data_IF_085195113211
#
_entry.id   IF_085195113211
#
_cell.length_a   1.000
_cell.length_b   1.000
_cell.length_c   1.000
_cell.angle_alpha   90.00
_cell.angle_beta   90.00
_cell.angle_gamma   90.00
#
_symmetry.space_group_name_H-M   'P 1'
#
loop_
_entity.id
_entity.type
_entity.pdbx_description
1 polymer ?
#
# COMPACT_ATOMS: atom_id res chain seq x y z
N UNK A 1 -9.60 -19.97 9.98
CA UNK A 1 -9.03 -18.46 10.69
C UNK A 1 -10.03 -17.56 10.25
N UNK A 2 -11.28 -17.26 10.62
CA UNK A 2 -12.18 -16.13 10.14
C UNK A 2 -11.51 -14.77 10.94
N UNK A 3 -10.48 -13.87 9.94
CA UNK A 3 -10.21 -12.86 10.68
C UNK A 3 -11.41 -11.79 11.08
N UNK A 4 -11.93 -11.78 12.23
CA UNK A 4 -12.62 -10.62 12.96
C UNK A 4 -11.99 -9.45 12.62
N UNK A 5 -12.34 -8.79 11.71
CA UNK A 5 -11.85 -7.73 11.20
C UNK A 5 -12.66 -6.52 12.33
N UNK A 6 -11.81 -6.21 13.60
CA UNK A 6 -12.07 -5.61 14.27
C UNK A 6 -12.00 -3.65 13.69
N UNK A 7 -13.13 -3.04 13.43
CA UNK A 7 -12.56 -1.93 13.05
C UNK A 7 -12.24 -1.00 14.40
N UNK A 8 -11.06 -0.33 13.88
CA UNK A 8 -10.70 0.67 15.06
C UNK A 8 -10.92 2.26 14.98
N UNK A 9 -11.27 2.86 15.79
CA UNK A 9 -11.88 4.13 15.37
C UNK A 9 -10.65 4.83 15.83
N UNK A 10 -10.27 5.97 15.08
CA UNK A 10 -9.27 6.59 14.71
C UNK A 10 -10.01 8.37 15.02
N UNK A 11 -9.25 9.09 15.83
CA UNK A 11 -10.45 10.67 16.00
C UNK A 11 -8.34 11.01 15.37
N UNK A 12 -8.70 12.04 14.44
CA UNK A 12 -7.46 13.37 13.96
C UNK A 12 -7.96 14.13 13.63
N UNK A 13 -7.19 15.27 14.05
CA UNK A 13 -7.40 16.48 13.49
C UNK A 13 -6.71 17.20 12.32
N UNK A 14 -7.17 17.75 10.96
CA UNK A 14 -6.85 17.71 10.01
C UNK A 14 -6.45 19.51 9.60
N UNK A 15 -5.79 19.86 8.57
CA UNK A 15 -5.66 21.11 8.60
C UNK A 15 -7.51 21.09 7.26
N UNK A 16 -7.79 22.44 7.45
CA UNK A 16 -9.32 22.59 6.34
C UNK A 16 -9.24 22.24 5.37
N UNK A 17 -8.27 22.42 4.78
CA UNK A 17 -7.71 22.34 3.19
C UNK A 17 -7.93 20.91 3.26
N UNK A 18 -7.02 19.87 3.80
CA UNK A 18 -7.64 18.64 3.90
C UNK A 18 -9.01 18.01 4.11
N UNK A 19 -9.44 18.59 4.89
CA UNK A 19 -10.91 17.65 5.53
C UNK A 19 -11.44 18.42 4.19
N UNK A 20 -11.47 19.19 3.30
CA UNK A 20 -12.68 19.68 2.27
C UNK A 20 -11.97 18.72 1.08
N UNK A 21 -10.65 18.03 0.71
CA UNK A 21 -10.24 17.69 -0.35
C UNK A 21 -10.62 15.94 -0.18
N UNK A 22 -10.73 15.40 1.34
CA UNK A 22 -11.43 14.34 1.73
C UNK A 22 -13.19 13.80 1.09
N UNK A 23 -13.64 15.21 1.53
CA UNK A 23 -15.03 15.16 1.38
C UNK A 23 -15.73 15.69 -0.17
N UNK A 24 -14.33 16.26 -1.21
CA UNK A 24 -14.65 16.43 -2.51
C UNK A 24 -14.41 14.50 -3.15
N UNK A 25 -12.88 13.94 -2.51
CA UNK A 25 -12.56 12.94 -3.16
C UNK A 25 -13.86 11.34 -2.82
N UNK A 26 -14.30 11.46 -1.56
CA UNK A 26 -15.64 10.67 -1.12
C UNK A 26 -16.86 11.30 -2.29
N UNK A 27 -17.63 12.47 -2.46
CA UNK A 27 -18.14 12.69 -3.60
C UNK A 27 -17.70 12.18 -4.59
N UNK A 28 -16.60 12.81 -5.40
CA UNK A 28 -16.06 12.34 -6.56
C UNK A 28 -16.07 10.84 -7.31
N UNK A 29 -15.83 9.86 -5.87
CA UNK A 29 -15.94 8.56 -5.87
C UNK A 29 -16.96 8.08 -5.68
N UNK A 30 -18.15 8.41 -5.10
CA UNK A 30 -19.33 7.78 -5.02
C UNK A 30 -19.45 7.00 -3.51
N UNK A 31 -18.04 7.54 -2.62
CA UNK A 31 -17.94 6.29 -1.43
C UNK A 31 -19.01 6.85 -0.39
N UNK A 32 -19.41 5.66 0.62
CA UNK A 32 -20.22 5.69 2.16
C UNK A 32 -19.65 6.39 2.80
N UNK A 33 -18.34 7.13 3.17
CA UNK A 33 -18.02 7.59 4.27
C UNK A 33 -16.80 8.35 3.94
N UNK A 34 -16.86 9.70 4.55
CA UNK A 34 -15.12 9.93 4.88
C UNK A 34 -14.30 8.78 4.95
N UNK A 35 -14.85 7.96 6.10
CA UNK A 35 -13.83 7.02 6.46
C UNK A 35 -13.46 5.85 5.43
N UNK A 36 -14.19 5.58 4.64
CA UNK A 36 -13.97 4.91 3.02
C UNK A 36 -13.07 6.03 2.62
N UNK A 37 -13.18 6.99 2.43
CA UNK A 37 -12.23 7.71 1.73
C UNK A 37 -10.63 7.95 2.12
N UNK A 38 -10.81 8.35 3.29
CA UNK A 38 -9.65 7.91 4.20
C UNK A 38 -8.90 6.18 4.25
N UNK A 39 -9.49 5.48 4.42
CA UNK A 39 -8.83 4.48 3.96
C UNK A 39 -8.71 4.14 3.30
N UNK A 40 -9.02 4.50 1.50
CA UNK A 40 -8.71 4.54 -0.14
C UNK A 40 -7.30 4.85 0.45
N UNK A 41 -7.12 6.43 0.72
CA UNK A 41 -5.71 7.22 1.17
C UNK A 41 -4.61 6.48 1.34
N UNK A 42 -4.90 6.06 2.51
CA UNK A 42 -4.08 4.72 3.87
C UNK A 42 -3.38 4.06 2.42
N UNK A 43 -4.37 3.08 1.33
CA UNK A 43 -4.30 1.94 1.02
C UNK A 43 -3.31 2.88 0.00
N UNK A 44 -3.68 3.48 -1.16
CA UNK A 44 -2.52 3.95 -1.59
C UNK A 44 -1.01 4.32 -1.48
N UNK A 45 -0.81 4.90 -0.06
CA UNK A 45 -0.05 5.46 0.86
C UNK A 45 0.92 4.32 0.78
N UNK A 46 0.21 3.28 1.62
CA UNK A 46 1.03 1.66 1.41
C UNK A 46 1.48 1.01 0.10
N UNK A 47 1.03 1.18 -0.77
CA UNK A 47 1.20 0.78 -1.47
C UNK A 47 2.07 1.93 -3.06
N UNK A 48 2.03 3.04 -2.60
CA UNK A 48 2.80 3.87 -2.73
C UNK A 48 4.68 3.28 -2.30
N UNK A 49 4.25 3.36 -0.94
CA UNK A 49 5.60 3.22 -0.18
C UNK A 49 6.05 1.75 -0.47
N UNK A 50 5.22 0.91 -0.61
CA UNK A 50 5.78 -0.89 -1.35
C UNK A 50 6.56 -0.59 -2.86
N UNK A 51 5.68 0.28 -3.86
CA UNK A 51 6.40 0.30 -4.72
C UNK A 51 7.61 0.57 -4.77
N UNK A 52 8.22 2.20 -3.96
CA UNK A 52 9.48 2.89 -3.77
C UNK A 52 10.13 1.40 -3.30
N UNK A 53 10.13 0.95 -2.30
CA UNK A 53 10.88 -0.30 -1.81
C UNK A 53 11.33 -0.95 -2.42
N UNK A 54 10.11 -1.85 -3.64
CA UNK A 54 10.60 -3.02 -4.58
C UNK A 54 11.50 -1.96 -5.76
N UNK A 55 11.09 -0.91 -6.04
CA UNK A 55 12.47 -0.15 -6.80
C UNK A 55 13.88 -0.07 -6.31
N UNK A 56 13.87 0.07 -5.39
CA UNK A 56 15.20 0.53 -4.53
C UNK A 56 15.69 -1.27 -4.03
N UNK A 57 14.95 -2.21 -4.03
CA UNK A 57 15.51 -2.99 -4.31
C UNK A 57 15.79 -3.98 -5.21
N UNK A 58 15.25 -3.98 -7.06
CA UNK A 58 15.60 -3.95 -7.91
C UNK A 58 16.67 -3.54 -8.31
N UNK A 59 16.99 -1.91 -7.71
CA UNK A 59 18.32 -1.43 -8.19
C UNK A 59 19.37 -1.85 -7.20
N UNK A 60 18.89 -2.25 -6.19
CA UNK A 60 20.42 -2.77 -5.69
C UNK A 60 20.28 -4.12 -6.03
N UNK A 61 19.84 -5.21 -6.32
CA UNK A 61 19.87 -6.26 -7.12
C UNK A 61 20.83 -6.00 -8.60
N UNK A 62 20.13 -5.09 -9.49
CA UNK A 62 20.89 -4.62 -10.52
C UNK A 62 22.27 -4.16 -10.53
N UNK A 63 22.03 -3.29 -9.34
CA UNK A 63 23.72 -2.83 -8.98
C UNK A 63 24.29 -4.02 -8.50
N UNK A 64 24.11 -5.40 -8.40
CA UNK A 64 25.06 -6.38 -7.47
C UNK A 64 25.54 -6.38 -6.20
N UNK A 65 24.39 -5.54 -5.35
CA UNK A 65 24.36 -5.07 -4.03
C UNK A 65 24.07 -6.11 -3.19
N UNK A 66 22.50 -6.87 -3.78
CA UNK A 66 21.79 -7.73 -3.42
C UNK A 66 21.66 -9.12 -4.16
N UNK A 67 22.59 -10.30 -4.05
CA UNK A 67 22.73 -11.44 -4.96
C UNK A 67 21.75 -12.23 -3.75
N UNK A 68 20.86 -12.46 -5.24
CA UNK A 68 20.21 -13.88 -4.84
C UNK A 68 21.21 -15.38 -4.77
N UNK A 69 21.35 -16.13 -4.73
CA UNK A 69 21.83 -17.50 -5.04
C UNK A 69 21.79 -17.61 -6.66
N UNK A 70 22.31 -18.10 -7.55
CA UNK A 70 21.69 -18.49 -8.71
C UNK A 70 20.93 -19.30 -9.31
N UNK A 71 20.98 -20.19 -8.02
CA UNK A 71 20.27 -21.68 -7.80
C UNK A 71 18.76 -21.32 -7.59
N UNK A 72 17.83 -20.68 -8.54
CA UNK A 72 16.55 -20.55 -7.79
C UNK A 72 15.87 -21.82 -9.08
N UNK A 73 16.51 -23.02 -9.13
CA UNK A 73 16.29 -24.15 -9.80
C UNK A 73 15.22 -24.88 -9.33
N UNK A 74 15.33 -24.96 -7.70
CA UNK A 74 14.30 -25.83 -6.54
C UNK A 74 13.48 -25.91 -7.38
N UNK A 75 12.50 -27.31 -7.67
CA UNK A 75 11.44 -27.47 -7.94
C UNK A 75 11.32 -27.31 -9.49
N UNK A 76 12.36 -27.29 -10.30
CA UNK A 76 12.45 -27.33 -11.84
C UNK A 76 12.80 -29.05 -12.83
N UNK A 77 13.29 -29.82 -11.58
CA UNK A 77 13.95 -31.22 -12.11
C UNK A 77 12.94 -31.95 -12.55
N UNK A 78 12.65 -31.70 -13.91
CA UNK A 78 11.42 -32.48 -14.81
C UNK A 78 11.57 -31.85 -16.14
N UNK A 79 11.45 -30.69 -16.17
CA UNK A 79 10.96 -30.22 -17.90
C UNK A 79 12.60 -29.87 -18.66
#
# INVERSE_FOLDING_TARGET
>A
MTHTTNAVRISATLPAELAMFLDNYQASRALDSRSAALADAVRALRDQVLNEAYRELGDAQRAGLEQYPADNTDGLEGV
#
